data_IF_461781377217
#
_entry.id   IF_461781377217
#
_cell.length_a   1.000
_cell.length_b   1.000
_cell.length_c   1.000
_cell.angle_alpha   90.00
_cell.angle_beta   90.00
_cell.angle_gamma   90.00
#
_symmetry.space_group_name_H-M   'P 1'
#
loop_
_entity.id
_entity.type
_entity.pdbx_description
1 polymer ?
#
# COMPACT_ATOMS: atom_id res chain seq x y z
N UNK A 1 -10.45 -28.14 48.13
CA UNK A 1 -10.63 -26.97 47.63
C UNK A 1 -9.19 -26.81 47.27
N UNK A 2 -8.61 -26.51 46.09
CA UNK A 2 -7.37 -25.65 45.61
C UNK A 2 -7.63 -24.78 45.23
N UNK A 3 -7.31 -23.76 45.57
CA UNK A 3 -7.37 -22.42 45.04
C UNK A 3 -6.10 -22.17 44.11
N UNK A 4 -6.79 -21.93 42.96
CA UNK A 4 -5.98 -21.65 41.86
C UNK A 4 -5.67 -20.55 41.62
N UNK A 5 -4.50 -20.00 42.17
CA UNK A 5 -3.58 -18.61 41.97
C UNK A 5 -2.89 -18.87 40.77
N UNK A 6 -3.48 -18.44 39.73
CA UNK A 6 -3.64 -17.51 38.72
C UNK A 6 -1.87 -17.15 38.75
N UNK A 7 -0.94 -17.61 37.72
CA UNK A 7 0.29 -16.93 37.27
C UNK A 7 -0.05 -16.10 36.14
N UNK A 8 -0.44 -14.60 36.56
CA UNK A 8 -0.20 -13.29 36.26
C UNK A 8 1.43 -13.42 35.39
N UNK A 9 2.00 -13.83 34.47
CA UNK A 9 3.18 -13.66 33.61
C UNK A 9 2.98 -13.80 32.51
N UNK A 10 3.50 -12.37 31.92
CA UNK A 10 3.50 -12.10 30.29
C UNK A 10 2.39 -11.65 29.90
N UNK A 11 2.61 -10.35 29.76
CA UNK A 11 2.52 -8.81 29.04
C UNK A 11 3.86 -8.91 28.46
N UNK A 12 3.99 -9.78 27.39
CA UNK A 12 5.23 -9.60 26.52
C UNK A 12 4.46 -8.99 25.68
N UNK A 13 3.95 -8.49 25.89
CA UNK A 13 4.15 -6.92 24.48
C UNK A 13 5.18 -6.99 23.74
N UNK A 14 5.39 -8.19 23.22
CA UNK A 14 5.96 -8.14 21.94
C UNK A 14 5.75 -7.25 20.68
N UNK A 15 5.92 -6.01 20.81
CA UNK A 15 5.93 -5.01 19.37
C UNK A 15 7.31 -5.89 18.62
N UNK A 16 6.79 -6.90 18.27
CA UNK A 16 7.57 -7.56 17.40
C UNK A 16 7.11 -6.59 16.17
N UNK A 17 7.82 -5.16 16.20
CA UNK A 17 7.88 -4.33 14.61
C UNK A 17 8.21 -5.17 13.60
N UNK A 18 6.94 -5.19 12.77
CA UNK A 18 6.54 -5.89 11.74
C UNK A 18 7.61 -5.28 10.61
N UNK A 19 8.94 -5.36 11.27
CA UNK A 19 10.25 -4.71 10.52
C UNK A 19 11.02 -5.68 9.41
N UNK A 20 10.14 -7.14 9.89
CA UNK A 20 10.75 -8.07 9.05
C UNK A 20 10.10 -7.78 7.41
N UNK A 21 10.91 -7.55 6.48
CA UNK A 21 10.87 -7.16 5.38
C UNK A 21 11.02 -8.68 5.14
N UNK A 22 9.76 -9.34 5.09
CA UNK A 22 9.55 -10.49 4.55
C UNK A 22 9.44 -11.05 3.18
N UNK A 23 10.81 -10.96 2.40
CA UNK A 23 10.76 -10.97 0.97
C UNK A 23 9.78 -12.04 0.14
N UNK A 24 9.12 -12.76 0.76
CA UNK A 24 8.59 -13.95 0.21
C UNK A 24 7.01 -13.40 -1.08
N UNK A 25 6.76 -12.48 -0.93
CA UNK A 25 6.08 -11.64 -1.83
C UNK A 25 6.48 -10.85 -2.62
N UNK A 26 7.46 -11.08 -3.89
CA UNK A 26 7.85 -10.25 -5.21
C UNK A 26 6.61 -8.78 -5.30
N UNK A 27 5.17 -9.19 -4.96
CA UNK A 27 3.92 -9.01 -5.62
C UNK A 27 3.95 -7.32 -4.49
N UNK A 28 4.42 -7.40 -3.04
CA UNK A 28 3.91 -6.80 -2.02
C UNK A 28 5.24 -5.76 -2.15
N UNK A 29 6.33 -5.99 -2.67
CA UNK A 29 7.59 -4.85 -3.05
C UNK A 29 7.07 -4.26 -4.17
N UNK A 30 6.29 -5.15 -5.48
CA UNK A 30 5.88 -4.34 -6.33
C UNK A 30 4.72 -2.97 -5.95
N UNK A 31 4.04 -3.45 -5.40
CA UNK A 31 3.23 -2.70 -4.90
C UNK A 31 4.07 -1.51 -4.22
N UNK A 32 4.31 -1.33 -3.15
CA UNK A 32 5.40 -0.33 -2.49
C UNK A 32 6.15 0.69 -3.42
N UNK A 33 6.94 -0.02 -4.58
CA UNK A 33 7.38 0.43 -5.41
C UNK A 33 6.95 1.23 -6.50
N UNK A 34 5.42 0.77 -7.17
CA UNK A 34 4.66 1.15 -7.56
C UNK A 34 4.12 2.65 -6.97
N UNK A 35 4.06 2.55 -5.77
CA UNK A 35 3.76 3.58 -4.61
C UNK A 35 4.34 4.48 -4.62
N UNK A 36 5.99 4.11 -4.48
CA UNK A 36 6.78 5.24 -4.72
C UNK A 36 7.23 5.75 -6.10
N UNK A 37 6.95 5.65 -7.02
CA UNK A 37 6.80 5.84 -8.37
C UNK A 37 6.03 6.83 -8.72
N UNK A 38 5.13 6.60 -8.51
CA UNK A 38 3.54 7.53 -8.23
C UNK A 38 4.19 9.11 -8.10
N UNK A 39 4.63 8.92 -6.79
CA UNK A 39 4.93 10.25 -5.97
C UNK A 39 5.74 10.83 -6.58
N UNK A 40 7.15 10.15 -6.92
CA UNK A 40 8.16 10.42 -7.52
C UNK A 40 7.68 11.17 -9.09
N UNK A 41 6.88 10.70 -10.21
CA UNK A 41 6.44 11.31 -11.05
C UNK A 41 5.65 12.48 -10.92
N UNK A 42 4.45 12.60 -9.72
CA UNK A 42 3.91 13.59 -9.45
C UNK A 42 4.98 14.62 -8.80
N UNK A 43 5.95 14.23 -8.16
CA UNK A 43 6.90 15.36 -7.72
C UNK A 43 7.62 16.04 -9.04
N UNK A 44 8.01 15.38 -9.78
CA UNK A 44 8.63 15.82 -11.06
C UNK A 44 7.74 16.13 -12.07
N UNK A 45 6.28 15.97 -12.03
CA UNK A 45 5.82 16.39 -12.87
C UNK A 45 5.25 17.97 -11.83
N UNK A 46 5.02 18.20 -10.93
CA UNK A 46 4.91 19.44 -10.56
C UNK A 46 5.79 20.81 -10.44
N UNK A 47 7.35 19.94 -10.76
CA UNK A 47 8.30 21.11 -11.35
C UNK A 47 8.17 21.01 -12.71
N UNK A 48 7.78 20.35 -13.33
CA UNK A 48 7.55 20.34 -15.24
C UNK A 48 6.49 21.63 -15.13
N UNK A 49 5.85 21.76 -14.09
CA UNK A 49 4.44 22.50 -14.29
C UNK A 49 4.77 23.91 -14.25
N UNK A 50 5.32 23.91 -13.47
CA UNK A 50 6.31 25.35 -13.31
C UNK A 50 6.62 26.37 -14.50
N UNK A 51 6.91 25.56 -15.14
CA UNK A 51 7.85 26.11 -16.46
C UNK A 51 7.19 25.70 -17.92
N UNK A 52 6.77 27.04 -18.56
CA UNK A 52 5.81 27.09 -19.55
C UNK A 52 6.61 26.07 -20.30
N UNK A 53 7.56 25.87 -21.15
CA UNK A 53 8.41 25.28 -22.00
C UNK A 53 7.96 23.66 -21.76
N UNK A 54 7.83 23.06 -20.61
CA UNK A 54 8.00 21.89 -20.14
C UNK A 54 6.81 21.61 -19.51
N UNK A 55 5.47 22.23 -19.32
CA UNK A 55 4.38 21.88 -19.26
C UNK A 55 3.85 20.95 -20.04
N UNK A 56 3.54 20.74 -21.10
CA UNK A 56 3.47 20.48 -21.76
C UNK A 56 4.04 18.39 -21.48
N UNK A 57 5.39 18.15 -21.13
CA UNK A 57 5.84 17.35 -20.53
C UNK A 57 5.18 16.81 -19.52
N UNK A 58 4.96 17.61 -18.29
CA UNK A 58 4.07 17.32 -17.39
C UNK A 58 3.02 17.12 -17.06
N UNK A 59 2.25 17.85 -18.46
CA UNK A 59 1.26 17.00 -18.53
C UNK A 59 0.85 15.43 -19.36
N UNK A 60 1.48 14.75 -19.64
CA UNK A 60 2.02 14.08 -19.96
C UNK A 60 2.73 13.07 -18.75
N UNK A 61 3.53 13.44 -18.02
CA UNK A 61 3.93 12.89 -16.52
C UNK A 61 2.60 13.02 -15.60
N UNK A 62 2.00 13.47 -15.54
CA UNK A 62 1.10 13.69 -14.76
C UNK A 62 -0.38 12.61 -15.37
N UNK A 63 -0.10 12.57 -16.73
CA UNK A 63 -1.85 11.85 -17.41
C UNK A 63 -1.29 10.69 -16.57
N UNK A 64 0.11 10.11 -16.82
CA UNK A 64 0.34 8.52 -16.73
C UNK A 64 0.91 8.27 -15.41
N UNK A 65 1.56 9.34 -14.32
CA UNK A 65 1.27 9.25 -13.18
C UNK A 65 -0.42 9.47 -12.22
N UNK A 66 -1.69 9.70 -13.27
CA UNK A 66 -2.82 8.94 -12.72
C UNK A 66 -3.46 7.87 -12.91
N UNK A 67 -2.55 7.30 -14.09
CA UNK A 67 -3.18 6.07 -14.62
C UNK A 67 -2.53 5.40 -13.73
N UNK A 68 -1.48 4.67 -13.71
CA UNK A 68 -0.66 4.28 -12.36
C UNK A 68 -1.27 4.35 -10.69
N UNK A 69 -1.23 5.57 -10.36
CA UNK A 69 -2.47 5.87 -9.18
C UNK A 69 -3.40 5.05 -9.62
N UNK A 70 -4.52 4.61 -9.76
CA UNK A 70 -5.41 3.78 -10.49
C UNK A 70 -5.56 1.86 -10.11
N UNK A 71 -4.08 1.62 -10.15
CA UNK A 71 -3.76 0.54 -10.45
C UNK A 71 -3.91 -0.50 -8.95
N UNK A 72 -3.66 0.04 -7.69
CA UNK A 72 -3.90 -0.07 -6.59
C UNK A 72 -5.38 -0.18 -6.31
N UNK A 73 -6.07 0.86 -6.08
CA UNK A 73 -7.15 0.64 -5.73
C UNK A 73 -8.31 0.08 -6.62
N UNK A 74 -8.04 -0.43 -8.19
CA UNK A 74 -8.43 -1.16 -8.96
C UNK A 74 -8.73 -3.03 -8.65
N UNK A 75 -7.32 -3.01 -7.99
CA UNK A 75 -6.54 -4.28 -7.77
C UNK A 75 -7.53 -4.42 -5.83
N UNK A 76 -7.75 -3.99 -5.32
CA UNK A 76 -8.32 -4.10 -3.75
C UNK A 76 -9.59 -3.85 -4.17
N UNK A 77 -10.22 -3.10 -5.18
CA UNK A 77 -11.76 -3.00 -5.55
C UNK A 77 -12.34 -4.75 -5.96
N UNK A 78 -11.52 -5.10 -7.15
CA UNK A 78 -11.78 -6.59 -7.58
C UNK A 78 -11.66 -7.26 -6.00
N UNK A 79 -10.87 -7.31 -5.70
CA UNK A 79 -10.79 -8.35 -4.23
C UNK A 79 -11.70 -8.19 -3.51
N UNK A 80 -11.90 -6.92 -2.86
CA UNK A 80 -13.03 -6.63 -2.21
C UNK A 80 -14.41 -7.47 -2.73
N UNK A 81 -14.65 -6.83 -4.18
CA UNK A 81 -16.39 -7.28 -4.87
C UNK A 81 -15.85 -8.72 -4.87
N UNK A 82 -14.97 -9.53 -5.33
CA UNK A 82 -15.12 -11.02 -5.01
C UNK A 82 -14.82 -11.61 -3.50
N UNK A 83 -14.15 -10.82 -2.88
CA UNK A 83 -14.32 -11.54 -1.23
C UNK A 83 -15.72 -11.48 -0.51
N UNK A 84 -16.32 -10.01 -0.70
CA UNK A 84 -17.63 -10.00 -0.10
C UNK A 84 -18.89 -11.28 -1.03
N UNK A 85 -18.55 -11.75 -2.10
CA UNK A 85 -19.07 -13.11 -2.26
C UNK A 85 -19.30 -14.18 -1.60
N UNK A 86 -17.80 -14.49 -1.40
CA UNK A 86 -17.70 -15.95 0.00
C UNK A 86 -17.92 -16.00 1.45
N UNK A 87 -18.15 -14.10 1.83
CA UNK A 87 -18.14 -14.07 3.03
C UNK A 87 -19.65 -13.22 3.15
N UNK A 88 -20.67 -14.55 2.66
CA UNK A 88 -22.08 -14.44 3.21
C UNK A 88 -22.92 -16.09 3.36
N UNK A 89 -21.42 -16.59 3.86
CA UNK A 89 -21.81 -18.18 4.11
C UNK A 89 -20.83 -18.36 5.48
N UNK A 90 -20.97 -17.80 6.26
CA UNK A 90 -20.45 -18.47 7.83
C UNK A 90 -21.15 -17.41 8.78
#
# INVERSE_FOLDING_TARGET
>A
MKHEHKREKGEEVIRIGEYGIFFKRPYQILYMLNDFLIGLIFLIGSFLFLYESLKTAGCWLFAAGSLLLLIRPTIRLIHDIHYKRYTRKQ
#
